data_IF_544636324801
#
_entry.id   IF_544636324801
#
_cell.length_a   1.000
_cell.length_b   1.000
_cell.length_c   1.000
_cell.angle_alpha   90.00
_cell.angle_beta   90.00
_cell.angle_gamma   90.00
#
_symmetry.space_group_name_H-M   'P 1'
#
loop_
_entity.id
_entity.type
_entity.pdbx_description
1 polymer ?
#
# COMPACT_ATOMS: atom_id res chain seq x y z
N UNK A 1 -32.90 -6.62 46.65
CA UNK A 1 -32.72 -6.53 45.16
C UNK A 1 -32.19 -7.84 44.69
N UNK A 2 -33.21 -8.50 44.03
CA UNK A 2 -32.36 -9.74 43.30
C UNK A 2 -32.33 -9.70 42.12
N UNK A 3 -30.62 -10.24 41.67
CA UNK A 3 -30.55 -9.45 40.19
C UNK A 3 -30.95 -11.10 39.28
N UNK A 4 -31.76 -10.10 37.79
CA UNK A 4 -32.46 -11.68 37.12
C UNK A 4 -30.68 -11.53 36.22
N UNK A 5 -31.06 -12.88 36.22
CA UNK A 5 -29.28 -13.36 35.21
C UNK A 5 -30.63 -13.87 33.99
N UNK A 6 -29.60 -13.81 32.97
CA UNK A 6 -30.24 -14.08 31.47
C UNK A 6 -28.82 -14.91 31.11
N UNK A 7 -28.81 -16.06 29.85
CA UNK A 7 -27.68 -16.94 29.54
C UNK A 7 -27.64 -16.81 27.64
N UNK A 8 -27.13 -16.68 27.11
CA UNK A 8 -26.49 -16.64 25.87
C UNK A 8 -25.27 -17.65 25.64
N UNK A 9 -26.05 -18.35 24.42
CA UNK A 9 -25.24 -19.02 24.00
C UNK A 9 -24.14 -18.24 22.33
N UNK A 10 -23.02 -18.66 22.23
CA UNK A 10 -22.43 -18.05 21.00
C UNK A 10 -21.88 -18.84 20.03
N UNK A 11 -21.99 -18.97 19.17
CA UNK A 11 -20.52 -19.09 17.98
C UNK A 11 -20.49 -17.76 16.88
N UNK A 12 -20.72 -18.22 15.69
CA UNK A 12 -21.13 -17.08 14.59
C UNK A 12 -22.04 -15.96 15.26
N UNK A 13 -23.26 -16.44 15.94
CA UNK A 13 -24.00 -15.57 16.09
C UNK A 13 -24.63 -15.32 17.85
N UNK A 14 -25.18 -14.98 18.63
CA UNK A 14 -25.35 -15.21 19.91
C UNK A 14 -27.40 -15.24 20.13
N UNK A 15 -27.40 -16.45 20.52
CA UNK A 15 -28.69 -17.04 21.23
C UNK A 15 -28.99 -17.10 22.56
N UNK A 16 -30.36 -16.82 22.65
CA UNK A 16 -31.21 -16.90 24.21
C UNK A 16 -30.74 -18.36 24.55
N UNK A 17 -30.32 -18.70 25.71
CA UNK A 17 -30.27 -20.01 26.18
C UNK A 17 -30.69 -20.38 27.63
N UNK A 18 -31.82 -21.15 28.15
CA UNK A 18 -32.03 -21.26 29.52
C UNK A 18 -30.99 -21.68 30.48
N UNK A 19 -31.07 -21.20 31.79
CA UNK A 19 -29.93 -21.63 33.03
C UNK A 19 -29.88 -22.97 32.63
N UNK A 20 -31.37 -23.87 32.98
CA UNK A 20 -31.19 -25.27 33.28
C UNK A 20 -30.53 -25.79 31.81
N UNK A 21 -30.69 -25.64 30.78
CA UNK A 21 -29.77 -26.14 29.96
C UNK A 21 -28.69 -25.99 29.23
N UNK A 22 -27.50 -25.27 30.19
CA UNK A 22 -26.79 -25.36 29.92
C UNK A 22 -25.61 -26.03 29.14
N UNK A 23 -26.39 -27.14 30.17
CA UNK A 23 -24.79 -28.78 30.35
C UNK A 23 -25.23 -29.07 29.53
N UNK A 24 -26.32 -29.20 28.38
CA UNK A 24 -26.70 -29.54 26.89
C UNK A 24 -27.05 -28.78 25.98
N UNK A 25 -25.82 -27.82 25.95
CA UNK A 25 -25.33 -27.13 24.70
C UNK A 25 -24.42 -27.80 23.79
N UNK A 26 -25.64 -28.21 22.64
CA UNK A 26 -24.05 -28.90 21.54
C UNK A 26 -22.85 -27.73 21.25
N UNK A 27 -21.84 -27.63 21.07
CA UNK A 27 -20.83 -27.00 20.13
C UNK A 27 -20.96 -27.54 19.23
N UNK A 28 -21.18 -26.58 18.19
CA UNK A 28 -21.26 -26.94 16.62
C UNK A 28 -21.24 -25.96 15.61
N UNK A 29 -20.45 -24.59 15.95
CA UNK A 29 -20.15 -23.12 15.10
C UNK A 29 -18.85 -23.29 14.69
N UNK A 30 -18.81 -23.24 13.53
CA UNK A 30 -17.38 -22.90 12.57
C UNK A 30 -16.78 -21.94 13.49
N UNK A 31 -17.08 -20.94 13.78
CA UNK A 31 -16.80 -19.62 13.84
C UNK A 31 -17.25 -19.02 15.20
N UNK A 32 -16.58 -18.51 16.15
CA UNK A 32 -16.40 -17.58 17.28
C UNK A 32 -16.76 -15.92 17.31
N UNK A 33 -17.78 -15.38 17.22
CA UNK A 33 -18.05 -13.88 17.44
C UNK A 33 -18.07 -13.17 18.99
N UNK A 34 -17.58 -13.10 19.31
CA UNK A 34 -17.52 -12.73 20.99
C UNK A 34 -17.91 -10.90 20.70
N UNK A 35 -17.67 -10.69 19.90
CA UNK A 35 -18.27 -8.98 20.10
C UNK A 35 -19.66 -9.07 19.22
N UNK A 36 -19.98 -10.02 18.61
CA UNK A 36 -21.71 -9.85 18.32
C UNK A 36 -22.46 -10.52 19.45
N UNK A 37 -21.87 -11.63 20.19
CA UNK A 37 -22.47 -11.94 21.75
C UNK A 37 -22.36 -11.07 22.95
N UNK A 38 -21.34 -9.94 22.93
CA UNK A 38 -21.63 -9.01 23.76
C UNK A 38 -22.56 -8.04 23.47
N UNK A 39 -22.46 -7.49 21.96
CA UNK A 39 -23.84 -6.39 21.10
C UNK A 39 -25.28 -7.51 21.60
N UNK A 40 -25.29 -8.76 21.65
CA UNK A 40 -26.80 -9.32 21.36
C UNK A 40 -27.17 -9.00 22.92
N UNK A 41 -26.01 -9.47 23.83
CA UNK A 41 -26.24 -9.65 25.20
C UNK A 41 -26.63 -7.69 25.84
N UNK A 42 -26.18 -7.12 25.09
CA UNK A 42 -26.48 -5.53 25.81
C UNK A 42 -28.02 -5.20 25.33
N UNK A 43 -27.70 -5.40 23.85
CA UNK A 43 -29.12 -4.94 23.05
C UNK A 43 -30.69 -5.25 23.73
N UNK A 44 -30.14 -6.75 24.25
CA UNK A 44 -31.49 -7.73 24.83
C UNK A 44 -31.94 -7.04 26.23
N UNK A 45 -31.20 -5.99 26.67
CA UNK A 45 -31.60 -5.43 27.92
C UNK A 45 -32.91 -3.99 27.45
N UNK A 46 -33.93 -4.23 27.89
CA UNK A 46 -34.87 -3.35 27.95
C UNK A 46 -34.06 -1.79 28.29
N UNK A 47 -35.56 -0.68 28.02
CA UNK A 47 -35.04 0.71 28.31
C UNK A 47 -35.43 0.58 29.90
N UNK A 48 -35.84 0.34 30.62
CA UNK A 48 -36.20 0.25 32.01
C UNK A 48 -35.39 -0.74 33.17
N UNK A 49 -34.70 -1.41 32.84
CA UNK A 49 -33.83 -2.47 33.32
C UNK A 49 -32.28 -2.06 33.23
N UNK A 50 -31.31 -1.93 33.88
CA UNK A 50 -29.93 -1.64 34.48
C UNK A 50 -28.87 -2.96 33.82
N UNK A 51 -28.24 -3.17 33.48
CA UNK A 51 -27.32 -4.25 32.96
C UNK A 51 -26.12 -3.60 33.94
N UNK A 52 -25.75 -5.01 35.17
CA UNK A 52 -24.83 -4.72 35.60
C UNK A 52 -23.59 -5.09 35.36
N UNK A 53 -23.26 -6.04 34.74
CA UNK A 53 -22.06 -6.39 33.85
C UNK A 53 -22.74 -7.81 33.12
N UNK A 54 -21.52 -8.05 32.35
CA UNK A 54 -21.38 -9.34 31.61
C UNK A 54 -20.40 -10.37 32.11
N UNK A 55 -21.04 -11.78 32.23
CA UNK A 55 -19.80 -12.75 32.43
C UNK A 55 -19.58 -13.66 31.43
N UNK A 56 -18.56 -13.47 30.69
CA UNK A 56 -18.32 -14.29 29.51
C UNK A 56 -17.07 -15.49 29.84
N UNK A 57 -18.02 -16.78 29.59
CA UNK A 57 -17.29 -17.92 29.71
C UNK A 57 -16.65 -18.03 27.97
N UNK A 58 -15.03 -18.15 28.01
CA UNK A 58 -14.69 -18.55 26.70
C UNK A 58 -13.13 -18.94 26.91
N UNK A 59 -13.19 -19.52 25.88
CA UNK A 59 -11.71 -19.93 25.72
C UNK A 59 -10.39 -18.64 25.11
N UNK A 60 -11.23 -17.68 24.65
CA UNK A 60 -10.44 -16.52 24.11
C UNK A 60 -10.59 -16.64 22.72
N UNK A 61 -11.01 -17.58 21.96
CA UNK A 61 -10.69 -17.58 20.24
C UNK A 61 -11.67 -17.12 19.99
N UNK A 62 -11.45 -16.04 18.96
CA UNK A 62 -12.23 -14.74 18.60
C UNK A 62 -11.71 -14.85 17.16
N UNK A 63 -12.46 -15.49 15.84
CA UNK A 63 -11.91 -15.60 14.66
C UNK A 63 -12.97 -14.70 13.42
N UNK A 64 -14.25 -14.31 14.22
CA UNK A 64 -15.16 -13.93 13.36
C UNK A 64 -15.66 -12.18 13.84
N UNK A 65 -16.01 -11.54 13.46
CA UNK A 65 -16.27 -10.04 13.89
C UNK A 65 -15.06 -8.69 13.92
N UNK A 66 -15.72 -8.12 14.81
CA UNK A 66 -15.38 -6.79 15.34
C UNK A 66 -14.32 -7.20 16.87
N UNK A 67 -13.35 -6.37 17.05
CA UNK A 67 -12.18 -6.65 18.17
C UNK A 67 -13.17 -6.75 19.52
N UNK A 68 -13.57 -7.70 20.71
CA UNK A 68 -14.78 -7.53 21.50
C UNK A 68 -13.89 -6.80 22.37
N UNK A 69 -13.02 -6.43 22.67
CA UNK A 69 -12.24 -5.36 23.85
C UNK A 69 -12.70 -3.74 23.40
N UNK A 70 -12.00 -3.92 22.05
CA UNK A 70 -12.91 -2.39 21.75
C UNK A 70 -13.95 -2.23 21.90
N UNK A 71 -15.16 -2.90 21.22
CA UNK A 71 -16.70 -3.08 21.59
C UNK A 71 -17.09 -2.83 23.16
N UNK A 72 -16.41 -3.73 23.73
CA UNK A 72 -17.05 -3.42 25.56
C UNK A 72 -16.71 -2.13 26.13
N UNK A 73 -15.49 -1.70 25.26
CA UNK A 73 -15.23 -0.19 25.61
C UNK A 73 -16.02 0.97 25.34
N UNK A 74 -16.41 0.47 23.65
CA UNK A 74 -17.69 1.64 23.39
C UNK A 74 -19.00 1.45 23.71
N UNK A 75 -19.08 0.40 24.58
CA UNK A 75 -20.37 -0.15 24.97
C UNK A 75 -20.46 0.81 26.23
N UNK A 76 -19.65 0.58 27.29
CA UNK A 76 -19.40 1.16 28.76
C UNK A 76 -19.61 -0.24 29.88
N UNK A 77 -19.78 -0.96 29.35
CA UNK A 77 -20.36 -2.20 30.24
C UNK A 77 -19.50 -3.27 30.38
N UNK A 78 -19.33 -3.20 32.02
CA UNK A 78 -17.94 -4.53 32.70
C UNK A 78 -18.23 -5.65 31.97
N UNK A 79 -17.43 -6.09 31.43
CA UNK A 79 -17.56 -7.44 31.06
C UNK A 79 -16.09 -8.28 31.98
N UNK A 80 -16.70 -9.40 32.59
CA UNK A 80 -15.96 -10.10 33.22
C UNK A 80 -15.51 -11.60 32.40
N UNK A 81 -14.87 -11.58 32.30
CA UNK A 81 -14.27 -13.13 31.44
C UNK A 81 -13.18 -13.78 32.44
N UNK A 82 -14.11 -15.09 32.31
CA UNK A 82 -13.78 -16.17 32.71
C UNK A 82 -12.74 -17.04 31.87
N UNK A 83 -12.32 -17.51 31.80
CA UNK A 83 -11.53 -18.78 30.51
C UNK A 83 -11.36 -20.24 31.30
N UNK A 84 -11.74 -20.77 29.63
CA UNK A 84 -12.49 -21.86 30.06
C UNK A 84 -11.41 -22.77 29.04
N UNK A 85 -11.40 -24.12 29.53
CA UNK A 85 -10.31 -24.83 28.61
C UNK A 85 -9.00 -25.55 29.46
N UNK A 86 -8.03 -26.56 28.59
CA UNK A 86 -7.08 -27.15 29.50
C UNK A 86 -5.49 -25.97 29.31
N UNK A 87 -4.83 -26.08 30.22
CA UNK A 87 -3.50 -25.04 30.76
C UNK A 87 -2.60 -26.02 29.50
N UNK A 88 -2.78 -26.97 29.17
CA UNK A 88 -1.83 -28.02 28.04
C UNK A 88 -2.73 -27.28 26.64
N UNK A 89 -1.45 -26.94 25.62
CA UNK A 89 -2.00 -26.57 24.46
C UNK A 89 -2.21 -27.69 23.28
N UNK A 90 -3.38 -28.27 23.12
CA UNK A 90 -3.79 -29.32 22.48
C UNK A 90 -2.48 -29.62 20.85
N UNK A 91 -2.38 -31.09 20.61
CA UNK A 91 -1.42 -30.88 19.72
C UNK A 91 -1.93 -30.45 18.21
N UNK A 92 -1.13 -30.24 17.74
CA UNK A 92 -1.81 -29.59 16.28
C UNK A 92 -0.20 -28.74 15.46
N UNK A 93 -0.57 -28.61 14.73
CA UNK A 93 0.85 -28.08 13.57
C UNK A 93 -0.24 -26.80 12.91
N UNK A 94 0.59 -25.85 13.26
CA UNK A 94 -0.06 -24.23 12.55
C UNK A 94 0.69 -23.52 11.81
N UNK A 95 -0.18 -23.19 10.24
CA UNK A 95 0.45 -21.96 9.64
C UNK A 95 0.41 -20.42 10.36
N UNK A 96 1.46 -19.72 11.14
CA UNK A 96 1.25 -19.31 12.06
C UNK A 96 1.02 -17.90 11.16
N UNK A 97 2.37 -17.57 9.96
CA UNK A 97 2.25 -16.82 8.99
C UNK A 97 2.81 -17.07 7.68
N UNK A 98 1.81 -16.39 6.64
CA UNK A 98 2.63 -16.72 5.27
C UNK A 98 2.62 -15.42 4.65
N UNK A 99 4.12 -15.05 3.88
CA UNK A 99 4.15 -13.78 3.73
C UNK A 99 5.02 -13.62 2.08
N UNK A 100 4.47 -12.86 1.12
CA UNK A 100 5.38 -12.55 -0.29
C UNK A 100 4.83 -11.18 -0.74
N UNK A 101 5.93 -10.41 -1.47
CA UNK A 101 5.83 -9.11 -2.06
C UNK A 101 4.35 -9.31 -2.73
N UNK A 102 3.21 -8.09 -2.63
CA UNK A 102 2.12 -8.03 -3.18
C UNK A 102 2.16 -7.88 -4.82
N UNK A 103 3.31 -7.06 -5.28
CA UNK A 103 3.53 -6.97 -6.75
C UNK A 103 4.69 -7.34 -7.37
N UNK A 104 4.94 -8.49 -8.30
CA UNK A 104 5.86 -9.43 -8.70
C UNK A 104 5.96 -9.12 -9.98
N UNK A 105 6.97 -9.84 -11.02
CA UNK A 105 7.11 -9.17 -12.50
C UNK A 105 7.22 -10.68 -13.17
N UNK A 106 6.83 -10.68 -14.42
CA UNK A 106 7.29 -12.64 -15.11
C UNK A 106 8.82 -12.88 -15.04
N UNK A 107 9.02 -13.51 -15.21
CA UNK A 107 10.53 -13.95 -15.37
C UNK A 107 11.66 -13.47 -13.85
N UNK A 108 10.80 -13.05 -12.89
CA UNK A 108 11.51 -12.51 -11.57
C UNK A 108 11.39 -13.90 -10.67
N UNK A 109 12.30 -13.69 -9.67
CA UNK A 109 12.26 -15.22 -8.84
C UNK A 109 11.37 -14.08 -7.47
N UNK A 110 10.27 -14.94 -7.21
CA UNK A 110 9.66 -14.47 -5.56
C UNK A 110 10.27 -15.26 -4.58
N UNK A 111 10.09 -14.88 -3.66
CA UNK A 111 10.10 -15.73 -2.41
C UNK A 111 8.60 -15.60 -1.42
N UNK A 112 8.38 -16.50 -0.77
CA UNK A 112 7.06 -16.88 0.16
C UNK A 112 7.52 -17.21 0.85
N UNK A 113 7.50 -16.83 2.52
CA UNK A 113 8.37 -17.38 3.52
C UNK A 113 6.93 -17.66 4.41
N UNK A 114 6.71 -18.63 5.12
CA UNK A 114 6.27 -19.03 6.23
C UNK A 114 6.68 -19.00 7.31
N UNK A 115 6.13 -19.34 8.12
CA UNK A 115 6.23 -19.36 9.57
C UNK A 115 5.27 -20.49 10.48
N UNK A 116 5.95 -21.71 10.75
CA UNK A 116 4.90 -22.81 11.40
C UNK A 116 5.33 -22.77 12.66
N UNK A 117 4.30 -23.28 13.53
CA UNK A 117 4.34 -23.37 14.87
C UNK A 117 4.22 -25.16 15.46
N UNK A 118 4.36 -25.70 16.23
CA UNK A 118 4.18 -26.88 16.09
C UNK A 118 3.35 -27.21 18.08
N UNK A 119 2.64 -28.03 18.49
CA UNK A 119 3.12 -28.68 19.63
C UNK A 119 2.41 -30.13 19.76
N UNK A 120 3.47 -30.69 20.72
CA UNK A 120 2.78 -32.17 20.66
C UNK A 120 3.83 -33.38 19.44
N UNK A 121 4.37 -32.40 18.44
CA UNK A 121 4.94 -33.66 17.32
C UNK A 121 6.59 -32.91 17.33
N UNK A 122 7.42 -32.93 18.57
CA UNK A 122 8.65 -33.00 18.36
C UNK A 122 9.38 -33.66 17.52
N UNK A 123 10.11 -33.00 17.27
CA UNK A 123 11.13 -34.04 16.18
C UNK A 123 10.42 -35.12 14.82
N UNK A 124 9.10 -34.75 15.15
CA UNK A 124 8.18 -35.27 13.58
C UNK A 124 8.91 -34.54 11.96
N UNK A 125 9.09 -35.59 11.40
CA UNK A 125 9.19 -35.35 9.68
C UNK A 125 7.79 -34.46 9.36
N UNK A 126 7.54 -33.28 8.58
CA UNK A 126 6.34 -33.13 7.89
C UNK A 126 6.95 -32.41 6.27
N UNK A 127 5.73 -32.77 5.60
CA UNK A 127 6.08 -31.87 4.07
C UNK A 127 5.29 -30.92 4.24
N UNK A 128 6.03 -29.37 3.86
CA UNK A 128 5.24 -28.35 3.70
C UNK A 128 5.48 -27.88 1.80
N UNK A 129 3.86 -28.11 1.78
CA UNK A 129 3.77 -28.45 -0.25
C UNK A 129 3.31 -26.79 -0.70
N UNK A 130 3.77 -26.09 -1.61
CA UNK A 130 3.51 -24.61 -2.15
C UNK A 130 2.45 -25.40 -3.76
N UNK A 131 1.17 -24.94 -3.37
CA UNK A 131 0.41 -24.98 -4.92
C UNK A 131 0.14 -23.65 -5.56
N UNK A 132 0.12 -23.70 -6.72
CA UNK A 132 -0.82 -22.83 -7.45
C UNK A 132 -1.93 -23.28 -7.85
N UNK A 133 -3.57 -23.10 -7.71
CA UNK A 133 -4.64 -23.66 -8.04
C UNK A 133 -4.56 -25.63 -7.47
N UNK A 134 -4.47 -26.45 -8.57
CA UNK A 134 -4.45 -27.98 -8.01
C UNK A 134 -2.76 -28.17 -8.57
N UNK A 135 -2.10 -27.45 -8.98
CA UNK A 135 -0.94 -27.63 -9.38
C UNK A 135 0.05 -27.42 -8.26
N UNK A 136 1.06 -28.89 -7.58
CA UNK A 136 2.31 -28.81 -6.62
C UNK A 136 3.38 -27.58 -7.61
N UNK A 137 3.85 -26.63 -6.74
CA UNK A 137 4.83 -26.11 -7.49
C UNK A 137 5.83 -26.87 -6.58
N UNK A 138 5.85 -26.65 -5.26
CA UNK A 138 7.37 -26.81 -4.54
C UNK A 138 6.82 -27.36 -3.64
N UNK A 139 8.09 -28.65 -2.85
CA UNK A 139 7.65 -29.04 -1.74
C UNK A 139 9.35 -29.00 -1.11
N UNK A 140 9.15 -29.07 0.78
CA UNK A 140 9.61 -28.80 1.33
C UNK A 140 9.61 -30.06 2.65
N UNK A 141 10.97 -30.53 2.90
CA UNK A 141 10.02 -31.29 4.24
C UNK A 141 10.85 -30.26 5.39
N UNK A 142 10.18 -30.85 6.75
CA UNK A 142 10.41 -30.02 7.85
C UNK A 142 10.62 -31.05 9.14
N UNK A 143 11.70 -31.03 9.71
CA UNK A 143 11.46 -31.20 11.28
C UNK A 143 10.96 -30.25 12.18
N UNK A 144 10.15 -30.83 12.80
CA UNK A 144 9.02 -30.16 14.06
C UNK A 144 10.11 -30.07 15.33
N UNK A 145 9.89 -28.49 15.69
CA UNK A 145 10.43 -28.20 17.14
C UNK A 145 9.17 -28.00 17.86
N UNK A 146 9.16 -28.54 19.40
CA UNK A 146 8.40 -28.64 20.35
C UNK A 146 8.18 -27.44 20.54
N UNK A 147 6.75 -27.14 21.36
CA UNK A 147 6.47 -26.50 22.51
C UNK A 147 5.86 -24.88 21.57
N UNK A 148 5.78 -25.00 20.61
CA UNK A 148 5.34 -24.26 19.91
C UNK A 148 6.34 -23.37 19.32
N UNK A 149 7.49 -23.44 19.20
CA UNK A 149 8.62 -22.58 18.74
C UNK A 149 8.28 -22.73 17.02
N UNK A 150 8.76 -21.31 16.67
CA UNK A 150 8.50 -20.90 15.48
C UNK A 150 9.56 -21.56 14.78
N UNK A 151 9.11 -21.85 13.31
CA UNK A 151 9.98 -22.55 12.34
C UNK A 151 9.44 -21.88 11.02
N UNK A 152 10.93 -21.36 10.05
CA UNK A 152 10.50 -20.66 9.02
C UNK A 152 10.62 -21.82 7.72
N UNK A 153 10.32 -21.49 6.89
CA UNK A 153 9.95 -22.32 5.52
C UNK A 153 10.27 -21.35 4.79
N UNK A 154 11.17 -21.47 3.30
CA UNK A 154 11.00 -20.66 2.35
C UNK A 154 10.73 -21.03 1.05
N UNK A 155 9.81 -20.68 0.24
CA UNK A 155 9.99 -21.00 -1.61
C UNK A 155 10.41 -20.26 -2.42
N UNK A 156 10.61 -20.78 -3.70
CA UNK A 156 11.31 -19.54 -4.33
C UNK A 156 10.25 -20.13 -5.67
N UNK A 157 9.49 -18.59 -6.33
CA UNK A 157 8.63 -18.96 -7.25
C UNK A 157 9.44 -18.02 -8.43
N UNK A 158 9.28 -18.23 -9.73
CA UNK A 158 9.48 -17.22 -10.70
C UNK A 158 8.41 -18.19 -12.15
N UNK A 159 7.38 -16.38 -11.45
CA UNK A 159 5.85 -16.34 -12.06
C UNK A 159 6.02 -16.21 -13.79
N UNK A 160 5.36 -17.22 -14.78
CA UNK A 160 5.48 -16.69 -15.94
C UNK A 160 4.48 -16.41 -16.51
N UNK A 161 3.40 -15.65 -15.90
CA UNK A 161 2.66 -15.40 -16.89
C UNK A 161 1.53 -13.94 -15.68
N UNK A 162 1.41 -12.77 -16.24
CA UNK A 162 0.78 -11.61 -15.77
C UNK A 162 -0.69 -12.08 -14.81
N UNK A 163 -0.73 -11.30 -13.99
CA UNK A 163 -2.10 -11.21 -13.59
C UNK A 163 -1.71 -11.15 -11.85
N UNK A 164 -3.59 -11.12 -11.24
CA UNK A 164 -3.43 -11.85 -9.45
C UNK A 164 -3.11 -13.72 -9.68
N UNK A 165 -2.30 -13.91 -8.91
CA UNK A 165 -2.07 -15.14 -8.14
C UNK A 165 -1.96 -15.54 -6.94
N UNK A 166 -2.88 -16.63 -6.68
CA UNK A 166 -3.29 -17.09 -5.34
C UNK A 166 -2.15 -18.51 -5.21
N UNK A 167 -1.52 -18.11 -3.85
CA UNK A 167 -0.39 -19.38 -3.84
C UNK A 167 -1.43 -20.20 -2.66
N UNK A 168 -1.31 -21.34 -2.28
CA UNK A 168 -1.72 -22.30 -1.27
C UNK A 168 -0.97 -22.78 -0.31
N UNK A 169 -0.52 -22.93 0.52
CA UNK A 169 0.40 -23.50 1.51
C UNK A 169 -0.03 -24.47 1.90
N UNK A 170 0.58 -26.21 2.24
CA UNK A 170 -0.32 -27.27 3.10
C UNK A 170 0.68 -27.67 4.02
N UNK A 171 0.38 -27.54 4.77
CA UNK A 171 1.40 -28.58 6.18
C UNK A 171 0.61 -29.98 5.89
N UNK A 172 1.57 -31.24 5.61
CA UNK A 172 0.63 -32.51 5.91
C UNK A 172 0.38 -32.63 7.07
N UNK A 173 -1.16 -33.01 7.33
CA UNK A 173 -1.57 -33.33 8.93
C UNK A 173 -0.88 -34.62 9.16
N UNK A 174 -0.72 -34.41 10.65
CA UNK A 174 -0.48 -35.31 11.24
C UNK A 174 -1.48 -35.80 12.13
N UNK A 175 -1.15 -37.15 12.24
CA UNK A 175 -2.24 -38.29 12.98
C UNK A 175 -2.70 -37.76 14.96
N UNK A 176 -3.61 -37.36 15.30
CA UNK A 176 -4.20 -36.64 16.21
C UNK A 176 -4.33 -35.50 16.39
N UNK A 177 -3.99 -34.59 15.08
CA UNK A 177 -4.33 -33.35 15.16
C UNK A 177 -5.56 -32.42 15.87
N UNK A 178 -5.83 -31.91 16.72
CA UNK A 178 -7.36 -31.27 16.81
C UNK A 178 -7.46 -30.43 16.21
N UNK A 179 -6.79 -29.96 15.27
CA UNK A 179 -7.47 -29.32 13.83
C UNK A 179 -6.93 -29.45 13.03
N UNK A 180 -7.43 -29.15 11.60
CA UNK A 180 -6.09 -29.18 10.59
C UNK A 180 -7.01 -27.57 9.99
N UNK A 181 -7.77 -27.00 9.62
CA UNK A 181 -8.00 -26.20 9.58
C UNK A 181 -6.68 -24.81 9.13
N UNK A 182 -5.83 -25.06 10.20
CA UNK A 182 -4.53 -23.92 10.54
C UNK A 182 -3.19 -24.62 9.62
N UNK A 183 -3.90 -25.76 9.06
CA UNK A 183 -2.32 -26.65 8.47
C UNK A 183 -2.56 -26.04 7.14
N UNK A 184 -3.63 -25.26 6.31
CA UNK A 184 -3.48 -24.46 5.28
C UNK A 184 -3.62 -22.95 5.19
N UNK A 185 -2.89 -22.11 4.53
CA UNK A 185 -2.83 -20.82 4.12
C UNK A 185 -2.74 -20.41 2.72
N UNK A 186 -3.52 -19.29 2.32
CA UNK A 186 -3.53 -18.51 1.47
C UNK A 186 -2.69 -17.27 1.29
N UNK A 187 -2.08 -16.60 0.45
CA UNK A 187 -1.20 -16.16 -0.29
C UNK A 187 -1.56 -15.60 -1.53
N UNK A 188 -1.86 -14.09 -1.62
CA UNK A 188 -1.57 -13.35 -2.94
C UNK A 188 -0.74 -12.45 -2.99
N UNK A 189 -0.95 -12.50 -4.75
CA UNK A 189 0.53 -11.83 -5.02
C UNK A 189 0.09 -11.50 -6.58
N UNK A 190 0.41 -10.10 -6.91
CA UNK A 190 -0.46 -9.71 -8.68
C UNK A 190 1.22 -9.06 -8.98
N UNK A 191 1.33 -10.23 -10.33
CA UNK A 191 2.31 -10.42 -11.24
C UNK A 191 2.20 -9.56 -12.22
N UNK A 192 2.64 -8.36 -12.92
CA UNK A 192 3.23 -7.51 -13.66
C UNK A 192 4.05 -8.11 -14.78
N UNK A 193 3.61 -7.52 -16.51
CA UNK A 193 4.41 -8.23 -17.34
C UNK A 193 5.60 -7.34 -17.67
N UNK A 194 5.54 -5.94 -17.43
CA UNK A 194 7.24 -5.57 -17.44
C UNK A 194 7.12 -4.79 -16.04
N UNK A 195 8.71 -4.88 -16.35
CA UNK A 195 9.00 -3.60 -15.04
C UNK A 195 9.22 -2.22 -16.13
N UNK A 196 8.97 -0.93 -14.88
CA UNK A 196 9.01 0.16 -15.17
C UNK A 196 10.29 0.39 -15.54
N UNK A 197 10.52 1.13 -17.16
CA UNK A 197 11.54 1.80 -17.23
C UNK A 197 11.38 3.55 -17.03
N UNK A 198 12.12 3.97 -16.18
CA UNK A 198 12.60 5.22 -16.11
C UNK A 198 13.59 5.95 -16.57
N UNK A 199 13.45 7.04 -17.29
CA UNK A 199 14.52 7.92 -18.19
C UNK A 199 14.50 9.20 -17.46
N UNK A 200 15.96 9.05 -16.68
CA UNK A 200 16.04 10.28 -16.02
C UNK A 200 17.11 11.69 -17.37
N UNK A 201 16.14 12.34 -17.29
CA UNK A 201 16.98 13.10 -18.49
C UNK A 201 17.64 14.88 -17.56
N UNK A 202 18.46 14.83 -17.62
CA UNK A 202 19.13 16.24 -17.11
C UNK A 202 19.94 17.38 -17.41
N UNK A 203 19.89 18.23 -17.09
CA UNK A 203 19.93 19.84 -17.39
C UNK A 203 21.82 19.88 -16.96
N UNK A 204 22.20 18.84 -16.75
CA UNK A 204 23.70 18.80 -16.03
C UNK A 204 23.60 17.71 -15.19
N UNK A 205 25.01 17.36 -14.37
CA UNK A 205 25.79 16.90 -13.34
C UNK A 205 25.04 17.37 -12.08
N UNK A 206 24.34 16.49 -11.04
CA UNK A 206 23.87 17.43 -9.93
C UNK A 206 23.89 16.55 -8.95
N UNK A 207 23.98 16.44 -7.82
CA UNK A 207 23.45 15.51 -6.48
C UNK A 207 22.23 15.07 -6.69
N UNK A 208 21.66 15.74 -6.74
CA UNK A 208 19.80 15.19 -7.13
C UNK A 208 19.99 14.29 -8.16
N UNK A 209 20.12 14.21 -9.34
CA UNK A 209 20.39 13.10 -10.32
C UNK A 209 21.25 12.01 -9.76
N UNK A 210 22.38 12.15 -8.94
CA UNK A 210 22.82 11.05 -8.30
C UNK A 210 22.25 10.06 -7.56
N UNK A 211 21.67 10.97 -6.25
CA UNK A 211 20.57 10.68 -5.74
C UNK A 211 19.21 9.77 -6.17
N UNK A 212 18.89 10.76 -6.75
CA UNK A 212 17.64 10.22 -7.65
C UNK A 212 18.10 8.49 -8.47
N UNK A 213 19.04 8.66 -9.31
CA UNK A 213 19.34 7.27 -9.61
C UNK A 213 19.57 6.29 -9.04
N UNK A 214 19.91 6.53 -7.94
CA UNK A 214 20.59 5.21 -6.50
C UNK A 214 19.06 5.46 -5.93
N UNK A 215 18.19 6.06 -5.63
CA UNK A 215 17.21 5.48 -5.19
C UNK A 215 16.15 4.99 -6.27
N UNK A 216 16.73 5.17 -7.30
CA UNK A 216 15.30 4.35 -7.87
C UNK A 216 15.83 2.90 -8.46
N UNK A 217 17.14 2.89 -8.68
CA UNK A 217 17.74 1.75 -8.83
C UNK A 217 17.93 0.95 -7.89
N UNK A 218 17.46 1.07 -6.34
CA UNK A 218 17.85 0.25 -5.59
C UNK A 218 16.30 -0.52 -5.83
N UNK A 219 15.45 -0.37 -6.44
CA UNK A 219 13.71 -1.07 -6.38
C UNK A 219 14.27 -1.81 -8.02
N UNK A 220 14.35 -3.53 -8.12
CA UNK A 220 15.21 -4.06 -8.86
C UNK A 220 13.80 -4.23 -9.57
N UNK A 221 12.41 -3.67 -9.80
CA UNK A 221 11.60 -3.45 -10.70
C UNK A 221 11.41 -2.02 -11.59
N UNK A 222 12.59 -1.34 -11.27
CA UNK A 222 12.87 0.00 -12.19
C UNK A 222 13.93 -0.39 -12.94
N UNK A 223 13.68 -0.21 -14.32
CA UNK A 223 14.99 -0.12 -14.87
C UNK A 223 15.40 1.18 -15.54
N UNK A 224 16.42 2.12 -14.76
CA UNK A 224 16.96 3.43 -15.35
C UNK A 224 17.57 3.63 -16.23
N UNK A 225 17.48 4.08 -17.11
CA UNK A 225 18.46 5.09 -18.17
C UNK A 225 18.94 6.63 -17.65
N UNK A 226 19.94 7.24 -17.92
CA UNK A 226 20.13 8.25 -17.42
C UNK A 226 20.53 8.92 -18.61
N UNK A 227 20.70 10.45 -19.22
CA UNK A 227 21.02 10.90 -19.97
C UNK A 227 21.13 12.28 -19.34
N UNK A 228 22.16 13.05 -19.68
CA UNK A 228 22.96 14.25 -19.16
C UNK A 228 22.99 15.40 -20.27
N UNK A 229 22.63 16.22 -20.05
CA UNK A 229 23.04 17.24 -21.34
C UNK A 229 24.65 18.07 -21.20
N UNK A 230 25.05 18.13 -22.12
CA UNK A 230 26.56 19.01 -21.87
C UNK A 230 25.72 20.76 -22.14
N UNK A 231 27.09 21.29 -22.20
CA UNK A 231 26.77 23.14 -21.78
C UNK A 231 26.77 23.36 -23.78
N UNK A 232 27.01 22.58 -24.48
CA UNK A 232 26.96 22.77 -26.24
C UNK A 232 25.07 22.28 -26.82
N UNK A 233 24.42 21.79 -25.59
CA UNK A 233 22.84 21.34 -25.94
C UNK A 233 23.25 20.05 -26.42
N UNK A 234 23.83 19.42 -26.41
CA UNK A 234 24.11 17.89 -26.82
C UNK A 234 24.40 17.21 -25.45
N UNK A 235 23.97 15.53 -25.76
CA UNK A 235 23.79 14.77 -24.40
C UNK A 235 25.50 14.14 -24.21
N UNK A 236 26.22 13.87 -23.17
CA UNK A 236 26.92 12.79 -23.05
C UNK A 236 27.28 11.73 -23.28
N UNK A 237 27.99 11.09 -24.35
CA UNK A 237 28.15 9.64 -24.84
C UNK A 237 28.31 9.73 -25.90
N UNK A 238 27.71 10.88 -26.52
CA UNK A 238 27.90 11.13 -28.04
C UNK A 238 26.29 10.57 -28.86
N UNK A 239 25.34 10.93 -27.58
CA UNK A 239 23.91 10.59 -28.02
C UNK A 239 23.34 11.77 -28.59
N UNK A 240 22.86 11.66 -29.69
CA UNK A 240 22.04 12.63 -30.46
C UNK A 240 20.78 12.77 -30.04
N UNK A 241 20.04 13.95 -29.95
CA UNK A 241 18.68 13.68 -29.73
C UNK A 241 17.70 13.60 -30.64
N UNK A 242 17.12 12.52 -30.34
CA UNK A 242 15.82 12.03 -31.18
C UNK A 242 14.93 11.82 -30.91
N UNK A 243 13.21 12.32 -30.75
CA UNK A 243 12.47 12.11 -30.18
C UNK A 243 12.42 10.26 -29.94
N UNK A 244 12.98 9.09 -30.29
CA UNK A 244 12.96 8.32 -29.82
C UNK A 244 13.37 7.88 -29.03
N UNK A 245 14.33 8.76 -28.08
CA UNK A 245 14.80 8.32 -26.69
C UNK A 245 13.67 8.49 -25.84
N UNK A 246 12.88 8.85 -26.07
CA UNK A 246 11.32 9.02 -25.39
C UNK A 246 10.22 7.56 -25.46
N UNK A 247 10.45 6.58 -26.33
CA UNK A 247 9.90 5.57 -26.88
C UNK A 247 10.05 4.40 -25.29
N UNK A 248 9.09 3.85 -25.34
CA UNK A 248 9.31 2.92 -24.77
C UNK A 248 9.76 3.31 -23.54
N UNK A 249 9.41 4.69 -22.90
CA UNK A 249 9.46 4.80 -21.49
C UNK A 249 8.19 4.85 -20.61
N UNK A 250 7.93 4.79 -19.57
CA UNK A 250 7.38 4.44 -18.74
C UNK A 250 7.07 5.74 -17.81
N UNK A 251 7.95 6.61 -17.76
CA UNK A 251 8.21 7.85 -16.90
C UNK A 251 9.22 8.38 -17.14
N UNK A 252 9.59 9.40 -17.57
CA UNK A 252 10.46 10.13 -17.93
C UNK A 252 10.65 11.22 -16.63
N UNK A 253 11.77 11.45 -15.93
CA UNK A 253 12.25 12.23 -15.26
C UNK A 253 12.98 13.40 -15.51
N UNK A 254 12.51 14.65 -15.53
CA UNK A 254 13.59 15.95 -15.95
C UNK A 254 13.61 16.33 -14.75
N UNK A 255 15.05 16.59 -14.72
CA UNK A 255 16.01 16.81 -13.70
C UNK A 255 16.79 18.34 -13.65
N UNK A 256 16.49 19.52 -12.91
CA UNK A 256 17.19 20.44 -13.10
C UNK A 256 17.72 21.04 -14.57
N UNK A 257 16.56 21.38 -15.30
CA UNK A 257 16.98 21.45 -16.88
C UNK A 257 17.04 22.80 -17.21
N UNK A 258 18.02 22.90 -17.98
CA UNK A 258 18.27 24.24 -18.64
C UNK A 258 17.55 24.75 -19.88
N UNK A 259 17.88 25.67 -20.66
CA UNK A 259 16.93 26.39 -21.63
C UNK A 259 17.29 25.50 -22.93
N UNK A 260 17.76 24.35 -23.17
CA UNK A 260 17.30 23.20 -24.30
C UNK A 260 16.76 22.36 -23.91
N UNK A 261 16.30 21.73 -22.80
CA UNK A 261 15.66 20.79 -22.30
C UNK A 261 14.00 21.56 -21.81
N UNK A 262 14.32 23.20 -22.01
CA UNK A 262 12.76 23.51 -21.26
C UNK A 262 12.45 23.78 -22.77
N UNK A 263 12.86 24.50 -23.94
CA UNK A 263 12.03 25.25 -24.87
C UNK A 263 13.17 24.44 -26.16
N UNK A 264 13.91 23.97 -26.66
CA UNK A 264 13.86 23.17 -27.07
C UNK A 264 13.33 21.89 -27.87
N UNK A 265 14.13 21.00 -29.31
CA UNK A 265 13.52 19.96 -29.88
C UNK A 265 13.13 18.88 -28.28
N UNK A 266 13.62 19.01 -27.58
CA UNK A 266 13.25 17.84 -26.05
C UNK A 266 12.19 18.48 -25.39
N UNK A 267 12.01 19.36 -25.47
CA UNK A 267 10.23 20.14 -24.85
C UNK A 267 9.15 19.59 -25.42
N UNK A 268 9.26 19.96 -26.60
CA UNK A 268 8.34 19.40 -27.68
C UNK A 268 7.73 18.52 -27.58
N UNK A 269 8.82 17.33 -27.60
CA UNK A 269 8.65 15.88 -28.02
C UNK A 269 8.54 15.28 -26.59
N UNK A 270 8.80 15.82 -25.17
CA UNK A 270 8.08 15.70 -24.03
C UNK A 270 7.06 15.70 -23.96
N UNK A 271 6.26 16.73 -24.40
CA UNK A 271 4.82 17.24 -24.75
C UNK A 271 4.16 16.39 -25.03
N UNK A 272 4.48 16.04 -26.53
CA UNK A 272 3.93 14.66 -27.15
C UNK A 272 3.97 13.56 -26.61
N UNK A 273 5.28 12.63 -26.15
CA UNK A 273 4.99 12.24 -25.42
C UNK A 273 4.20 11.73 -24.40
N UNK A 274 4.73 12.46 -23.29
CA UNK A 274 3.49 12.73 -21.77
C UNK A 274 1.99 12.85 -22.53
N UNK A 275 1.66 13.53 -23.62
CA UNK A 275 -0.19 13.33 -23.63
C UNK A 275 -0.47 12.22 -24.44
N UNK A 276 0.86 11.06 -24.62
CA UNK A 276 0.45 9.93 -25.31
C UNK A 276 0.54 8.97 -24.35
N UNK A 277 1.19 9.19 -22.59
CA UNK A 277 0.47 8.58 -21.93
C UNK A 277 1.82 8.45 -20.58
N UNK A 278 3.11 8.42 -21.61
CA UNK A 278 4.12 8.96 -20.54
C UNK A 278 4.18 9.48 -19.13
N UNK A 279 4.67 9.22 -17.96
CA UNK A 279 4.55 9.76 -17.08
C UNK A 279 5.30 10.67 -17.10
N UNK A 280 5.73 11.93 -16.91
CA UNK A 280 6.28 13.26 -16.52
C UNK A 280 7.18 13.96 -14.77
N UNK A 281 8.24 13.51 -14.67
CA UNK A 281 8.61 14.10 -13.01
C UNK A 281 9.51 15.24 -13.46
N UNK A 282 9.15 16.35 -13.00
CA UNK A 282 10.22 17.73 -13.31
C UNK A 282 10.51 18.13 -12.10
N UNK A 283 11.44 18.14 -12.07
CA UNK A 283 12.77 18.27 -10.75
C UNK A 283 13.19 19.82 -11.24
N UNK A 284 12.24 20.59 -10.11
CA UNK A 284 13.28 22.29 -10.26
C UNK A 284 14.71 22.07 -9.59
N UNK A 285 16.15 22.76 -9.86
CA UNK A 285 16.87 23.03 -9.62
C UNK A 285 17.35 24.71 -10.14
N UNK A 286 18.68 25.24 -9.78
CA UNK A 286 19.22 26.26 -10.12
C UNK A 286 19.74 26.42 -11.13
N UNK A 287 19.56 25.67 -12.51
CA UNK A 287 19.60 26.07 -13.61
C UNK A 287 18.28 26.14 -14.05
N UNK A 288 17.20 25.41 -13.75
CA UNK A 288 16.36 25.81 -13.94
C UNK A 288 15.18 26.84 -13.21
N UNK A 289 15.70 27.55 -12.55
CA UNK A 289 15.49 28.63 -11.90
C UNK A 289 15.95 30.03 -12.63
N UNK A 290 17.12 29.86 -13.23
CA UNK A 290 18.55 30.89 -14.10
C UNK A 290 17.20 30.34 -15.60
N UNK A 291 16.94 29.55 -16.04
CA UNK A 291 16.62 29.35 -17.16
C UNK A 291 14.92 29.52 -17.86
N UNK A 292 14.10 28.96 -16.44
CA UNK A 292 12.64 29.34 -16.68
C UNK A 292 12.41 30.44 -17.39
N UNK A 293 11.46 30.44 -18.28
CA UNK A 293 10.92 31.83 -18.94
C UNK A 293 9.32 31.07 -19.43
N UNK A 294 8.75 32.45 -19.47
CA UNK A 294 7.28 32.56 -19.73
C UNK A 294 6.74 31.33 -21.65
N UNK A 295 6.37 30.85 -21.92
CA UNK A 295 6.02 30.39 -23.17
C UNK A 295 7.16 29.17 -23.36
N UNK A 296 7.34 28.77 -22.25
CA UNK A 296 8.19 26.87 -22.39
C UNK A 296 7.06 26.25 -23.12
N UNK A 297 7.03 25.23 -23.79
CA UNK A 297 6.13 24.45 -24.30
C UNK A 297 5.88 23.73 -23.34
N UNK A 298 7.00 23.19 -22.09
CA UNK A 298 6.25 22.58 -20.52
C UNK A 298 5.61 23.20 -19.53
N UNK A 299 5.25 24.25 -19.98
CA UNK A 299 4.55 25.31 -18.79
C UNK A 299 3.15 24.47 -19.38
N UNK A 300 2.18 23.81 -20.35
CA UNK A 300 1.34 23.58 -21.04
C UNK A 300 1.08 21.69 -19.92
N UNK A 301 1.64 21.24 -19.57
CA UNK A 301 2.14 20.37 -18.97
C UNK A 301 1.91 20.29 -17.22
N UNK A 302 2.46 21.52 -16.80
CA UNK A 302 2.59 21.52 -15.33
C UNK A 302 1.39 22.07 -14.47
N UNK A 303 1.20 20.84 -13.39
CA UNK A 303 0.18 21.87 -12.73
C UNK A 303 0.29 23.15 -12.04
N UNK A 304 1.79 23.13 -11.64
CA UNK A 304 2.25 24.45 -11.26
C UNK A 304 3.28 25.21 -11.69
N UNK A 305 3.18 25.99 -11.86
CA UNK A 305 4.29 26.63 -13.07
C UNK A 305 4.72 27.32 -11.79
N UNK A 306 6.15 27.41 -12.13
CA UNK A 306 7.76 28.55 -11.63
C UNK A 306 7.20 29.93 -12.15
N UNK A 307 7.03 31.22 -11.21
CA UNK A 307 7.35 32.55 -11.75
C UNK A 307 8.30 32.90 -12.69
N UNK A 308 8.14 33.48 -13.52
CA UNK A 308 8.83 33.76 -15.01
C UNK A 308 10.28 34.44 -14.47
N UNK A 309 9.90 35.10 -13.16
CA UNK A 309 11.26 36.19 -13.12
C UNK A 309 11.16 35.61 -11.16
N UNK A 310 12.41 35.84 -11.39
CA UNK A 310 12.77 35.31 -9.82
C UNK A 310 12.38 34.30 -9.38
N UNK A 311 11.90 33.13 -9.97
CA UNK A 311 11.19 31.89 -9.56
C UNK A 311 11.97 30.77 -8.15
N UNK A 312 13.31 31.67 -7.72
CA UNK A 312 13.60 30.61 -6.78
C UNK A 312 13.58 31.77 -5.43
N UNK A 313 13.20 31.21 -4.08
CA UNK A 313 13.20 31.48 -3.09
C UNK A 313 14.06 30.77 -1.94
N UNK A 314 15.54 31.59 -1.80
CA UNK A 314 16.23 31.03 -0.88
C UNK A 314 15.91 31.36 0.41
N UNK A 315 15.40 29.60 0.79
CA UNK A 315 15.17 29.75 2.51
C UNK A 315 14.63 28.68 2.92
N UNK A 316 14.67 28.36 4.58
CA UNK A 316 14.29 26.58 4.82
C UNK A 316 12.98 26.67 4.54
N UNK A 317 12.40 25.41 3.72
CA UNK A 317 11.70 24.97 3.45
C UNK A 317 10.96 23.51 4.34
N UNK A 318 9.95 23.79 5.34
CA UNK A 318 10.02 22.51 5.65
C UNK A 318 8.62 21.67 5.24
N UNK A 319 8.69 20.60 4.88
CA UNK A 319 7.77 19.93 4.11
C UNK A 319 6.76 19.48 4.78
N UNK A 320 5.35 19.40 4.54
CA UNK A 320 4.44 18.89 4.63
C UNK A 320 3.35 18.38 3.88
N UNK A 321 2.39 17.46 4.21
CA UNK A 321 1.49 16.79 3.11
C UNK A 321 0.03 17.93 3.48
N UNK A 322 -0.19 18.30 2.51
CA UNK A 322 -1.30 18.84 2.06
C UNK A 322 -2.79 18.48 2.66
N UNK A 323 -3.75 18.87 2.84
CA UNK A 323 -4.99 18.60 3.43
C UNK A 323 -5.57 17.63 1.96
N UNK A 324 -5.48 17.87 1.14
CA UNK A 324 -6.07 17.22 -0.12
C UNK A 324 -4.83 15.94 -0.81
N UNK A 325 -3.01 16.21 0.09
CA UNK A 325 -2.33 14.95 -0.82
C UNK A 325 -2.29 13.79 0.58
N UNK A 326 -3.41 14.32 1.30
CA UNK A 326 -3.12 12.93 2.64
C UNK A 326 -3.31 11.57 2.19
N UNK A 327 -4.14 11.73 1.36
CA UNK A 327 -5.08 10.24 0.53
C UNK A 327 -4.32 9.62 -0.56
N UNK A 328 -3.12 10.26 -0.97
CA UNK A 328 -2.78 10.14 -2.17
C UNK A 328 -1.45 9.03 -2.17
N UNK A 329 -1.64 8.14 -3.11
CA UNK A 329 -0.46 6.92 -2.91
C UNK A 329 1.08 7.06 -3.21
N UNK A 330 1.28 8.38 -3.21
CA UNK A 330 2.92 8.61 -3.92
C UNK A 330 3.21 9.15 -2.49
N UNK A 331 2.63 10.15 -1.16
CA UNK A 331 2.70 10.44 -0.14
C UNK A 331 2.49 9.52 0.81
N UNK A 332 2.11 8.13 1.12
CA UNK A 332 1.46 7.20 1.64
C UNK A 332 2.85 6.61 1.97
N UNK A 333 3.58 6.92 2.93
CA UNK A 333 4.89 6.49 3.35
C UNK A 333 4.78 5.18 4.64
N UNK A 334 5.52 4.10 5.05
CA UNK A 334 5.78 3.24 5.55
C UNK A 334 5.95 3.53 6.53
N UNK A 335 5.79 3.79 7.80
CA UNK A 335 6.16 4.24 8.87
C UNK A 335 6.09 3.57 10.29
N UNK A 336 7.09 3.39 10.96
CA UNK A 336 6.89 2.23 12.09
C UNK A 336 6.18 3.17 13.23
N UNK A 337 5.92 4.52 13.32
CA UNK A 337 5.88 5.48 13.89
C UNK A 337 5.51 6.71 13.29
N UNK A 338 4.51 7.58 13.62
CA UNK A 338 3.85 8.94 13.45
C UNK A 338 4.07 9.09 12.13
N UNK A 339 3.94 10.51 11.59
CA UNK A 339 4.33 11.03 10.01
C UNK A 339 5.49 10.89 10.50
N UNK A 340 6.15 10.10 8.87
CA UNK A 340 7.75 10.29 8.53
C UNK A 340 7.90 12.02 7.94
N UNK A 341 6.67 12.12 7.51
CA UNK A 341 7.61 13.36 6.53
C UNK A 341 7.13 14.88 7.76
N UNK A 342 7.21 15.00 8.86
CA UNK A 342 7.33 15.62 9.75
C UNK A 342 9.01 15.43 10.38
N UNK A 343 9.65 14.77 10.35
CA UNK A 343 10.80 14.49 10.96
C UNK A 343 11.82 14.82 9.67
N UNK A 344 11.53 15.09 8.54
CA UNK A 344 12.26 15.80 7.33
C UNK A 344 13.21 16.74 7.19
N UNK A 345 14.23 16.90 7.69
CA UNK A 345 14.98 18.48 7.59
C UNK A 345 14.74 19.25 6.71
N UNK A 346 14.77 20.50 6.76
CA UNK A 346 14.02 21.50 5.63
C UNK A 346 14.58 21.41 4.42
N UNK A 347 14.49 21.67 2.79
CA UNK A 347 15.03 22.20 1.83
C UNK A 347 15.33 23.36 2.11
N UNK A 348 16.61 23.45 1.42
CA UNK A 348 17.07 25.06 1.56
C UNK A 348 16.63 26.30 0.33
N UNK A 349 15.62 25.84 -0.06
CA UNK A 349 14.81 26.83 -0.80
C UNK A 349 13.91 26.29 -1.74
N UNK A 350 12.72 27.10 -2.12
CA UNK A 350 11.59 26.67 -3.29
C UNK A 350 11.11 27.32 -4.48
N UNK A 351 10.67 26.90 -5.23
CA UNK A 351 10.33 28.09 -6.52
C UNK A 351 8.72 28.71 -5.77
N UNK A 352 8.84 29.57 -6.45
CA UNK A 352 7.66 30.70 -6.52
C UNK A 352 6.65 30.13 -7.55
N UNK A 353 5.49 30.22 -7.25
CA UNK A 353 4.24 29.41 -8.15
C UNK A 353 2.99 30.17 -8.61
N UNK A 354 3.07 30.75 -9.85
CA UNK A 354 1.89 31.98 -10.16
C UNK A 354 0.95 31.12 -10.61
N UNK A 355 0.75 30.39 -11.31
CA UNK A 355 -0.60 29.19 -11.53
C UNK A 355 -0.57 28.10 -11.07
N UNK A 356 -1.92 27.45 -10.42
CA UNK A 356 -1.86 26.08 -10.26
C UNK A 356 -3.19 25.78 -11.28
N UNK A 357 -2.99 24.83 -12.02
CA UNK A 357 -4.01 24.36 -13.32
C UNK A 357 -5.22 23.70 -12.05
N UNK A 358 -6.37 23.94 -12.48
CA UNK A 358 -8.12 23.78 -12.15
C UNK A 358 -8.09 22.20 -11.52
N UNK A 359 -6.94 21.33 -12.10
CA UNK A 359 -7.06 19.93 -12.12
C UNK A 359 -5.68 19.14 -11.17
N UNK A 360 -5.05 20.18 -10.82
CA UNK A 360 -3.63 20.05 -9.93
C UNK A 360 -3.91 19.73 -8.54
N UNK A 361 -3.24 18.62 -7.92
CA UNK A 361 -3.48 18.05 -6.56
C UNK A 361 -2.42 18.58 -6.00
N UNK A 362 -2.29 19.28 -5.20
CA UNK A 362 -1.57 19.75 -4.47
C UNK A 362 -0.87 18.46 -3.02
N UNK A 363 0.27 17.87 -3.01
CA UNK A 363 0.94 16.75 -2.33
C UNK A 363 1.95 17.24 -1.20
N UNK A 364 2.53 18.02 -1.38
CA UNK A 364 3.05 18.69 -0.39
C UNK A 364 3.13 20.25 -0.80
N UNK A 365 3.28 20.86 0.95
CA UNK A 365 3.30 22.42 0.69
C UNK A 365 4.27 22.97 1.80
N UNK A 366 5.19 24.01 1.67
CA UNK A 366 6.23 24.37 2.18
C UNK A 366 5.23 25.32 3.64
N UNK A 367 5.91 26.14 4.25
CA UNK A 367 5.91 27.21 4.94
C UNK A 367 4.43 27.91 4.36
N UNK A 368 3.39 28.57 5.01
CA UNK A 368 2.67 28.91 4.44
C UNK A 368 1.79 28.77 3.47
N UNK A 369 1.92 27.41 3.17
CA UNK A 369 0.85 26.37 2.20
C UNK A 369 1.54 26.82 1.14
N UNK A 370 2.29 27.20 0.87
CA UNK A 370 3.16 27.48 -0.36
C UNK A 370 3.20 25.90 -0.73
N UNK A 371 2.95 26.17 -2.29
CA UNK A 371 2.72 24.76 -2.78
C UNK A 371 4.24 24.24 -3.40
N UNK A 372 5.10 22.58 -3.03
CA UNK A 372 5.90 22.39 -3.17
C UNK A 372 6.12 21.31 -4.34
N UNK A 373 4.98 20.40 -4.18
CA UNK A 373 5.10 18.83 -5.37
C UNK A 373 3.59 18.81 -5.37
N UNK A 374 3.03 18.96 -6.90
CA UNK A 374 2.11 19.01 -7.08
C UNK A 374 2.07 17.61 -8.25
N UNK A 375 0.57 16.91 -8.27
CA UNK A 375 0.75 15.93 -9.59
C UNK A 375 -0.76 16.95 -10.37
N UNK A 376 -0.72 16.45 -11.50
CA UNK A 376 -2.05 16.67 -12.83
C UNK A 376 -1.73 15.68 -13.46
N UNK A 377 -2.81 15.74 -14.74
CA UNK A 377 -2.84 15.02 -15.77
C UNK A 377 -2.80 15.93 -17.36
N UNK A 378 -2.37 15.32 -18.34
CA UNK A 378 -1.93 15.72 -19.28
C UNK A 378 -1.98 14.92 -20.72
N UNK A 379 -3.29 14.78 -21.35
CA UNK A 379 -3.55 13.78 -22.27
C UNK A 379 -3.96 12.38 -21.73
N UNK A 380 -3.20 11.71 -21.64
CA UNK A 380 -3.36 10.01 -21.37
C UNK A 380 -1.83 9.63 -20.05
N UNK A 381 -1.29 10.95 -19.76
CA UNK A 381 0.15 10.53 -19.34
C UNK A 381 -0.36 11.49 -17.95
N UNK A 382 0.44 11.10 -16.97
CA UNK A 382 0.33 11.90 -15.17
C UNK A 382 1.82 12.79 -15.32
N UNK A 383 1.55 13.78 -14.93
CA UNK A 383 2.55 14.86 -14.51
C UNK A 383 2.77 14.86 -13.16
N UNK A 384 3.97 15.15 -12.85
CA UNK A 384 4.21 15.40 -11.17
C UNK A 384 5.29 16.52 -11.33
N UNK A 385 5.10 17.72 -10.35
CA UNK A 385 6.34 18.28 -10.10
C UNK A 385 6.41 18.85 -8.86
N UNK A 386 7.63 18.75 -8.69
CA UNK A 386 8.95 18.95 -7.37
C UNK A 386 9.92 20.42 -7.54
N UNK A 387 9.35 21.19 -7.32
CA UNK A 387 9.65 22.54 -7.08
C UNK A 387 10.27 23.33 -6.07
N UNK A 388 11.51 22.24 -5.59
CA UNK A 388 12.24 22.56 -4.87
C UNK A 388 14.02 22.05 -5.47
N UNK A 389 14.82 22.24 -4.74
CA UNK A 389 15.99 21.62 -5.29
C UNK A 389 16.94 21.31 -3.62
N UNK A 390 17.61 19.85 -4.07
CA UNK A 390 18.67 19.31 -2.97
C UNK A 390 17.95 18.61 -2.30
N UNK A 391 17.22 17.87 -2.71
CA UNK A 391 15.96 16.23 -2.67
C UNK A 391 16.98 15.17 -1.75
N UNK A 392 17.79 15.62 -2.41
CA UNK A 392 19.36 14.80 -1.92
C UNK A 392 19.27 14.66 -0.56
N UNK A 393 19.26 16.17 0.36
CA UNK A 393 19.14 16.52 1.26
C UNK A 393 18.31 15.77 2.54
N UNK A 394 17.63 15.25 2.42
CA UNK A 394 16.58 15.00 2.71
C UNK A 394 16.94 13.18 3.28
N UNK A 395 17.42 12.85 2.10
CA UNK A 395 17.97 11.23 2.02
C UNK A 395 19.13 11.13 3.96
N UNK A 396 20.42 11.77 3.22
CA UNK A 396 21.26 11.91 3.79
C UNK A 396 21.32 12.75 5.58
N UNK A 397 20.42 13.38 5.40
CA UNK A 397 20.23 14.06 6.72
C UNK A 397 19.78 13.41 7.91
N UNK A 398 18.07 12.44 7.00
CA UNK A 398 17.66 11.42 7.89
C UNK A 398 17.82 10.70 8.58
N UNK A 399 19.27 9.77 7.54
CA UNK A 399 20.14 8.85 7.69
C UNK A 399 20.68 8.72 9.49
N UNK A 400 20.95 9.85 9.96
CA UNK A 400 21.56 10.31 10.64
C UNK A 400 20.43 10.26 12.34
N UNK A 401 19.56 10.13 12.33
CA UNK A 401 18.23 10.36 12.88
C UNK A 401 17.69 8.96 13.70
N UNK A 402 17.48 8.02 12.73
CA UNK A 402 17.22 6.46 12.95
C UNK A 402 17.50 5.42 12.16
N UNK A 403 18.47 5.75 11.63
CA UNK A 403 19.37 4.49 10.95
C UNK A 403 19.11 3.81 9.42
N UNK A 404 17.77 4.35 9.16
CA UNK A 404 17.49 4.35 7.77
C UNK A 404 17.07 5.35 6.76
N UNK A 405 17.40 5.83 6.24
CA UNK A 405 16.74 6.18 4.77
C UNK A 405 16.12 6.12 3.93
N UNK A 406 14.52 5.90 4.30
CA UNK A 406 13.66 4.73 3.56
C UNK A 406 12.47 5.93 3.14
N UNK A 407 12.10 6.86 3.59
CA UNK A 407 11.32 7.69 3.84
C UNK A 407 10.74 8.36 2.59
N UNK A 408 12.48 9.21 1.59
CA UNK A 408 12.45 9.60 0.38
C UNK A 408 12.63 8.87 -0.64
N UNK A 409 13.34 7.75 -0.05
CA UNK A 409 13.49 6.66 -1.26
C UNK A 409 12.28 6.36 -1.27
N UNK A 410 11.11 5.84 -0.78
CA UNK A 410 9.87 5.30 -0.32
C UNK A 410 8.89 6.05 -1.65
N UNK A 411 9.30 7.67 -1.47
CA UNK A 411 8.30 8.26 -1.86
C UNK A 411 8.27 8.42 -3.47
N UNK A 412 9.58 8.95 -4.03
CA UNK A 412 10.31 8.55 -5.36
C UNK A 412 9.93 6.87 -6.18
N UNK A 413 10.41 6.51 -5.53
CA UNK A 413 9.67 5.13 -5.87
C UNK A 413 7.90 4.69 -5.88
N UNK A 414 7.00 5.44 -4.87
CA UNK A 414 5.97 5.42 -5.50
C UNK A 414 5.59 6.44 -6.30
N UNK A 415 5.90 7.48 -6.57
CA UNK A 415 5.57 8.73 -7.52
C UNK A 415 5.99 8.08 -9.17
N UNK A 416 7.67 6.87 -9.00
CA UNK A 416 7.85 6.25 -10.04
C UNK A 416 6.12 5.83 -10.71
N UNK A 417 5.78 4.52 -9.33
CA UNK A 417 4.75 3.38 -10.10
C UNK A 417 3.68 4.09 -10.29
N UNK A 418 3.16 5.40 -9.43
CA UNK A 418 2.08 6.01 -10.16
C UNK A 418 1.43 6.55 -11.10
N UNK A 419 3.35 6.97 -11.63
CA UNK A 419 3.63 8.25 -12.93
C UNK A 419 2.97 7.20 -14.24
N UNK A 420 4.09 5.48 -13.86
CA UNK A 420 4.00 4.80 -14.95
C UNK A 420 2.71 4.03 -15.22
N UNK A 421 1.43 4.45 -14.32
CA UNK A 421 -0.04 3.70 -14.82
C UNK A 421 -0.73 4.71 -15.14
N UNK A 422 -1.34 4.17 -16.57
CA UNK A 422 -1.74 4.94 -17.80
C UNK A 422 -3.18 5.49 -16.68
N UNK A 423 -3.55 7.05 -17.26
CA UNK A 423 -4.38 7.69 -16.34
C UNK A 423 -5.72 7.46 -16.91
N UNK A 424 -5.68 6.73 -18.21
CA UNK A 424 -6.90 5.90 -18.07
C UNK A 424 -7.41 4.60 -17.91
N UNK A 425 -6.26 4.07 -17.04
CA UNK A 425 -7.02 2.49 -16.57
C UNK A 425 -7.20 3.38 -14.87
N UNK A 426 -8.48 3.14 -14.88
CA UNK A 426 -8.73 3.39 -13.39
C UNK A 426 -9.60 4.66 -12.88
N UNK A 427 -10.35 4.99 -13.64
CA UNK A 427 -11.71 5.94 -13.23
C UNK A 427 -12.70 5.57 -12.13
N UNK A 428 -12.80 4.05 -11.97
CA UNK A 428 -12.92 3.40 -10.56
C UNK A 428 -12.00 2.72 -9.80
N UNK A 429 -11.41 2.78 -9.00
CA UNK A 429 -10.59 2.07 -8.00
C UNK A 429 -11.53 1.40 -6.90
N UNK A 430 -11.49 0.23 -6.70
CA UNK A 430 -12.49 -0.82 -5.83
C UNK A 430 -11.64 -1.82 -5.00
N UNK A 431 -11.18 -1.79 -4.03
CA UNK A 431 -10.81 -2.00 -2.70
C UNK A 431 -11.70 -3.13 -2.10
N UNK A 432 -11.37 -3.98 -1.12
CA UNK A 432 -11.33 -4.54 -0.21
C UNK A 432 -10.06 -4.31 1.20
N UNK A 433 -10.48 -4.53 2.36
CA UNK A 433 -9.95 -4.11 3.22
C UNK A 433 -8.44 -5.61 3.35
N UNK A 434 -8.71 -6.69 2.82
CA UNK A 434 -8.11 -7.92 2.66
C UNK A 434 -8.42 -8.88 1.29
N UNK A 435 -7.79 -8.95 1.00
CA UNK A 435 -7.33 -9.94 -0.45
C UNK A 435 -8.10 -11.02 -0.64
N UNK A 436 -8.35 -11.10 0.62
CA UNK A 436 -8.59 -13.05 0.98
C UNK A 436 -9.44 -12.92 2.06
N UNK A 437 -10.86 -13.61 2.07
CA UNK A 437 -11.89 -13.62 3.41
C UNK A 437 -12.36 -15.22 3.09
N UNK A 438 -12.76 -15.89 4.41
CA UNK A 438 -12.76 -16.89 4.92
C UNK A 438 -14.38 -17.23 4.40
N UNK A 439 -14.94 -18.23 4.04
CA UNK A 439 -16.52 -18.54 4.51
C UNK A 439 -17.32 -17.74 5.07
N UNK A 440 -17.97 -16.56 4.94
CA UNK A 440 -19.18 -16.21 5.89
C UNK A 440 -18.37 -15.18 6.91
N UNK A 441 -17.49 -14.38 6.60
CA UNK A 441 -16.98 -12.91 6.55
C UNK A 441 -17.53 -12.20 6.03
N UNK A 442 -17.62 -11.07 6.64
CA UNK A 442 -18.63 -9.58 5.87
C UNK A 442 -17.16 -9.21 4.93
N UNK A 443 -17.24 -9.15 3.59
CA UNK A 443 -16.76 -8.23 3.12
C UNK A 443 -16.85 -6.75 3.19
N UNK A 444 -16.16 -5.50 3.30
CA UNK A 444 -16.12 -4.57 3.07
C UNK A 444 -15.28 -4.16 1.99
N UNK A 445 -16.63 -3.58 0.78
CA UNK A 445 -15.82 -2.73 -0.73
C UNK A 445 -15.81 -1.20 -0.56
N UNK A 446 -14.66 -0.79 -0.91
CA UNK A 446 -13.85 0.85 -0.61
C UNK A 446 -14.02 0.48 -2.25
N UNK A 447 -14.71 1.88 -3.07
CA UNK A 447 -14.78 2.36 -4.22
C UNK A 447 -14.20 4.13 -4.49
N UNK A 448 -13.52 4.09 -5.16
CA UNK A 448 -13.51 5.58 -5.55
C UNK A 448 -13.68 5.84 -6.94
N UNK A 449 -14.49 6.47 -7.41
CA UNK A 449 -14.70 7.28 -8.22
C UNK A 449 -14.21 8.77 -8.72
N UNK A 450 -13.19 8.37 -10.10
CA UNK A 450 -13.06 9.88 -10.68
C UNK A 450 -13.59 10.08 -11.96
N UNK A 451 -13.85 11.58 -12.04
CA UNK A 451 -13.90 11.88 -13.35
C UNK A 451 -12.95 11.63 -14.32
N UNK A 452 -13.36 12.34 -15.68
CA UNK A 452 -11.89 12.74 -16.51
C UNK A 452 -10.94 13.20 -16.51
N UNK A 453 -10.78 13.83 -15.36
CA UNK A 453 -9.96 14.75 -14.64
C UNK A 453 -9.19 14.06 -13.76
N UNK A 454 -9.68 12.47 -13.84
CA UNK A 454 -9.20 12.23 -11.86
C UNK A 454 -8.86 12.87 -10.60
N UNK A 455 -10.47 14.07 -10.87
CA UNK A 455 -10.73 14.10 -9.50
C UNK A 455 -11.71 13.11 -8.99
N UNK A 456 -12.13 13.17 -7.79
CA UNK A 456 -12.82 12.25 -7.16
C UNK A 456 -14.44 12.78 -7.27
N UNK A 457 -15.21 12.17 -7.41
CA UNK A 457 -16.35 12.30 -8.13
C UNK A 457 -17.44 12.02 -6.70
N UNK A 458 -17.99 12.80 -6.49
CA UNK A 458 -19.21 12.70 -5.32
C UNK A 458 -20.49 12.21 -6.06
N UNK A 459 -21.02 10.91 -5.21
CA UNK A 459 -22.81 10.47 -6.10
C UNK A 459 -22.51 9.94 -7.06
N UNK A 460 -21.56 9.33 -7.09
CA UNK A 460 -21.47 7.85 -8.02
C UNK A 460 -21.88 6.88 -7.88
N UNK A 461 -22.96 6.07 -8.39
CA UNK A 461 -23.37 5.01 -8.29
C UNK A 461 -22.09 3.66 -8.75
N UNK A 462 -21.78 2.88 -8.07
CA UNK A 462 -20.90 1.91 -8.24
C UNK A 462 -21.40 0.16 -7.96
N UNK A 463 -21.80 -0.26 -9.20
CA UNK A 463 -21.90 -1.23 -8.64
C UNK A 463 -20.86 -2.38 -8.96
N UNK A 464 -20.58 -3.47 -7.32
CA UNK A 464 -19.98 -4.21 -7.48
C UNK A 464 -20.26 -5.73 -8.00
N UNK A 465 -20.01 -6.60 -8.96
CA UNK A 465 -20.44 -8.07 -9.53
C UNK A 465 -19.42 -8.79 -9.01
N UNK A 466 -19.85 -10.06 -8.12
CA UNK A 466 -19.12 -10.81 -7.58
C UNK A 466 -18.82 -11.91 -8.87
N UNK A 467 -17.96 -12.63 -9.02
CA UNK A 467 -17.97 -14.01 -9.82
C UNK A 467 -18.77 -14.56 -9.81
N UNK A 468 -20.06 -14.96 -10.44
CA UNK A 468 -21.10 -15.83 -10.45
C UNK A 468 -22.16 -15.78 -9.70
N UNK A 469 -22.18 -14.19 -9.52
CA UNK A 469 -23.74 -14.07 -8.99
C UNK A 469 -24.22 -12.14 -8.92
N UNK A 470 -24.69 -11.67 -7.98
CA UNK A 470 -25.08 -10.50 -7.47
C UNK A 470 -24.46 -9.59 -7.82
N UNK A 471 -25.38 -8.39 -8.14
CA UNK A 471 -24.58 -6.96 -8.55
C UNK A 471 -24.77 -6.17 -7.17
N UNK A 472 -24.18 -5.87 -6.26
CA UNK A 472 -24.27 -4.53 -4.82
C UNK A 472 -24.18 -3.55 -5.06
N UNK A 473 -25.07 -2.28 -5.34
CA UNK A 473 -24.57 -1.17 -5.01
C UNK A 473 -23.98 -0.85 -3.56
N UNK A 474 -22.37 0.09 -4.23
CA UNK A 474 -22.19 0.73 -2.94
C UNK A 474 -23.21 2.00 -2.83
N UNK A 475 -22.56 2.06 -1.29
CA UNK A 475 -23.44 3.42 -0.81
C UNK A 475 -22.32 4.12 -0.37
N UNK A 476 -22.41 5.68 -0.62
CA UNK A 476 -21.62 6.72 -0.33
C UNK A 476 -21.55 7.01 0.87
#
# INVERSE_FOLDING_TARGET
DQAEIRAWGFAESAYPLALDTVAAVNVGGQATNIAQAIATAVESVGERERLQGLLLFSDGAHNLGRDPVQLADELGVPVYALGVGGEEMPAGIQLASVRTVEIGYIGQRQQIDAELRSWGYDGRQVEVLLYEGERELQRQSLVLGGQGQTQSVSFNITPQQAGPRIFRLVVTPAEGEFTRADNEALVFTRILEERTRALLLAGGPSTDLAFLRRSLAADSNIVVETLIQREDDALYGGVEWQATVLQDRDVVFLVNPGTWLLNGAPAQDLVRQVHSGTGLVFVGGVKTAKDWRAGSPLAELMPLQPTPSSPYVVGEALLRISAEGRHHPIVRLQANEGDPWIRLPPLPGYFRTIEQDPGAMVLIEGAGRVPIIATGTYGKGKVMVALAASFWRLDLMSSGVDGQPRTIREFWRNATKWLALDASSGRIRASTERHVYRAGEEVVFSAQVFDELLRPQRGASVGVKLAGGEVFELRE
#
